data_IF_141020629211
#
_entry.id   IF_141020629211
#
_cell.length_a   1.000
_cell.length_b   1.000
_cell.length_c   1.000
_cell.angle_alpha   90.00
_cell.angle_beta   90.00
_cell.angle_gamma   90.00
#
_symmetry.space_group_name_H-M   'P 1'
#
loop_
_entity.id
_entity.type
_entity.pdbx_description
1 polymer ?
#
# COMPACT_ATOMS: atom_id res chain seq x y z
N UNK A 1 -13.68 -17.33 -10.99
CA UNK A 1 -12.61 -17.03 -9.78
C UNK A 1 -13.08 -16.30 -8.43
N UNK A 2 -12.82 -17.10 -6.99
CA UNK A 2 -13.31 -16.64 -5.83
C UNK A 2 -12.95 -15.28 -5.38
N UNK A 3 -13.52 -14.09 -4.87
CA UNK A 3 -12.59 -13.17 -4.77
C UNK A 3 -13.05 -13.06 -3.03
N UNK A 4 -12.14 -12.64 -1.80
CA UNK A 4 -12.43 -12.36 -0.84
C UNK A 4 -12.07 -10.89 -0.22
N UNK A 5 -13.35 -10.32 -0.01
CA UNK A 5 -12.46 -8.83 0.15
C UNK A 5 -12.65 -8.54 2.24
N UNK A 6 -11.61 -7.89 2.46
CA UNK A 6 -11.39 -8.15 3.56
C UNK A 6 -11.31 -6.31 4.33
N UNK A 7 -11.80 -5.80 5.28
CA UNK A 7 -11.72 -4.76 5.66
C UNK A 7 -12.38 -4.26 7.29
N UNK A 8 -11.43 -3.48 8.03
CA UNK A 8 -11.30 -3.80 9.15
C UNK A 8 -13.04 -3.50 10.04
N UNK A 9 -13.94 -2.79 9.27
CA UNK A 9 -15.22 -2.89 9.41
C UNK A 9 -15.95 -4.03 9.04
N UNK A 10 -16.37 -5.02 8.70
CA UNK A 10 -17.50 -5.91 8.24
C UNK A 10 -18.38 -5.01 6.95
N UNK A 11 -18.99 -4.44 8.04
CA UNK A 11 -19.79 -3.53 7.03
C UNK A 11 -19.82 -2.72 5.57
N UNK A 12 -18.05 -2.79 5.44
CA UNK A 12 -17.36 -2.25 4.78
C UNK A 12 -17.47 -3.32 3.36
N UNK A 13 -16.93 -4.34 3.87
CA UNK A 13 -16.27 -5.44 3.17
C UNK A 13 -17.56 -5.88 2.64
N UNK A 14 -19.23 -5.92 3.57
CA UNK A 14 -20.16 -6.42 2.97
C UNK A 14 -20.70 -5.66 1.51
N UNK A 15 -21.20 -4.12 1.81
CA UNK A 15 -21.26 -3.55 1.21
C UNK A 15 -20.48 -3.31 0.06
N UNK A 16 -19.36 -3.59 -0.23
CA UNK A 16 -18.49 -3.50 -1.55
C UNK A 16 -18.95 -5.04 -2.05
N UNK A 17 -18.63 -6.04 -1.12
CA UNK A 17 -19.30 -7.17 -1.76
C UNK A 17 -20.59 -7.70 -2.48
N UNK A 18 -21.44 -7.29 -1.89
CA UNK A 18 -22.63 -7.08 -2.64
C UNK A 18 -22.56 -6.20 -3.86
N UNK A 19 -21.93 -4.81 -3.97
CA UNK A 19 -21.77 -4.20 -5.43
C UNK A 19 -21.37 -5.05 -6.07
N UNK A 20 -19.99 -5.83 -6.14
CA UNK A 20 -19.68 -6.79 -6.51
C UNK A 20 -20.12 -7.98 -7.39
N UNK A 21 -20.79 -8.35 -6.61
CA UNK A 21 -22.10 -9.18 -6.64
C UNK A 21 -23.09 -9.00 -7.72
N UNK A 22 -23.98 -7.98 -7.31
CA UNK A 22 -24.48 -7.79 -8.40
C UNK A 22 -23.95 -7.27 -9.66
N UNK A 23 -22.88 -6.95 -9.95
CA UNK A 23 -21.95 -7.05 -11.25
C UNK A 23 -21.65 -8.07 -11.72
N UNK A 24 -22.00 -9.57 -10.95
CA UNK A 24 -21.64 -10.89 -11.68
C UNK A 24 -20.44 -11.50 -10.92
N UNK A 25 -19.84 -10.50 -9.83
CA UNK A 25 -18.35 -11.28 -9.37
C UNK A 25 -18.88 -12.31 -8.62
N UNK A 26 -18.38 -13.47 -7.90
CA UNK A 26 -18.24 -14.26 -6.68
C UNK A 26 -17.17 -13.95 -5.97
N UNK A 27 -17.64 -12.83 -4.48
CA UNK A 27 -17.12 -12.60 -3.73
C UNK A 27 -17.77 -12.38 -2.41
N UNK A 28 -16.85 -12.95 -1.07
CA UNK A 28 -17.27 -13.08 0.11
C UNK A 28 -16.30 -12.01 0.80
N UNK A 29 -17.27 -11.86 2.23
CA UNK A 29 -16.62 -10.74 2.96
C UNK A 29 -15.90 -11.38 3.93
N UNK A 30 -14.95 -10.77 4.64
CA UNK A 30 -14.45 -10.89 6.08
C UNK A 30 -14.01 -9.30 6.85
N UNK A 31 -14.93 -9.41 7.94
CA UNK A 31 -13.82 -8.33 8.82
C UNK A 31 -12.20 -9.12 8.72
N UNK A 32 -11.19 -7.59 8.89
CA UNK A 32 -10.31 -7.80 9.13
C UNK A 32 -9.47 -6.63 9.51
N UNK A 33 -8.62 -6.53 10.58
CA UNK A 33 -8.07 -5.95 10.82
C UNK A 33 -6.39 -5.81 10.10
N UNK A 34 -5.72 -5.08 9.58
CA UNK A 34 -4.44 -5.18 8.89
C UNK A 34 -3.19 -4.98 10.38
N UNK A 35 -3.54 -4.74 11.15
CA UNK A 35 -2.91 -4.21 12.22
C UNK A 35 -2.63 -5.50 13.33
N UNK A 36 -3.62 -6.61 12.96
CA UNK A 36 -3.56 -7.87 13.61
C UNK A 36 -2.96 -9.35 12.84
N UNK A 37 -2.18 -9.66 13.43
CA UNK A 37 -1.40 -10.96 12.52
C UNK A 37 -2.55 -11.64 12.50
N UNK A 38 -3.37 -12.29 13.83
CA UNK A 38 -4.13 -13.37 13.91
C UNK A 38 -5.40 -12.95 12.81
N UNK A 39 -5.33 -11.49 12.68
CA UNK A 39 -6.86 -11.27 11.75
C UNK A 39 -6.57 -11.39 10.42
N UNK A 40 -5.31 -11.05 10.27
CA UNK A 40 -4.81 -11.66 8.66
C UNK A 40 -3.98 -13.24 8.39
N UNK A 41 -4.28 -13.87 9.15
CA UNK A 41 -4.51 -15.54 9.44
C UNK A 41 -5.47 -15.85 8.97
N UNK A 42 -6.64 -15.07 9.93
CA UNK A 42 -8.06 -15.68 9.65
C UNK A 42 -8.71 -15.07 8.13
N UNK A 43 -8.05 -14.39 7.69
CA UNK A 43 -8.71 -13.70 6.38
C UNK A 43 -8.02 -14.42 5.32
N UNK A 44 -6.68 -15.37 5.29
CA UNK A 44 -6.11 -16.28 4.44
C UNK A 44 -6.64 -17.35 4.58
N UNK A 45 -6.87 -18.24 5.82
CA UNK A 45 -7.87 -19.22 6.32
C UNK A 45 -8.91 -19.30 5.33
N UNK A 46 -9.62 -18.16 5.30
CA UNK A 46 -11.20 -17.82 4.86
C UNK A 46 -10.85 -17.88 2.98
N UNK A 47 -9.61 -17.46 2.44
CA UNK A 47 -9.55 -16.79 1.44
C UNK A 47 -9.01 -18.83 0.85
N UNK A 48 -8.55 -19.52 1.49
CA UNK A 48 -8.03 -21.01 1.55
C UNK A 48 -9.08 -21.82 1.56
N UNK A 49 -10.66 -21.65 2.34
CA UNK A 49 -11.59 -22.89 1.79
C UNK A 49 -12.27 -22.59 0.12
N UNK A 50 -11.49 -21.63 -0.71
CA UNK A 50 -12.18 -21.72 -1.68
C UNK A 50 -11.40 -21.88 -3.03
N UNK A 51 -10.05 -22.23 -2.24
CA UNK A 51 -8.96 -22.76 -3.14
C UNK A 51 -7.72 -22.34 -3.14
N UNK A 52 -6.64 -22.81 -3.59
CA UNK A 52 -5.53 -21.67 -3.60
C UNK A 52 -5.14 -20.05 -4.00
N UNK A 53 -4.56 -19.48 -3.30
CA UNK A 53 -4.34 -18.32 -3.50
C UNK A 53 -3.66 -17.94 -4.49
N UNK A 54 -4.37 -17.31 -5.48
CA UNK A 54 -3.65 -16.52 -6.82
C UNK A 54 -3.16 -15.42 -7.02
N UNK A 55 -4.06 -14.40 -5.91
CA UNK A 55 -4.00 -12.86 -6.51
C UNK A 55 -3.82 -12.42 -5.32
N UNK A 56 -3.23 -11.53 -4.82
CA UNK A 56 -3.24 -10.78 -3.64
C UNK A 56 -3.14 -8.74 -4.35
N UNK A 57 -4.37 -8.30 -3.44
CA UNK A 57 -4.13 -6.91 -3.75
C UNK A 57 -4.44 -6.48 -2.24
N UNK A 58 -3.37 -5.52 -1.61
CA UNK A 58 -3.40 -4.85 -0.77
C UNK A 58 -3.67 -3.34 -0.37
N UNK A 59 -4.65 -2.71 -0.67
CA UNK A 59 -4.93 -1.61 -0.31
C UNK A 59 -5.27 -0.74 0.51
N UNK A 60 -5.11 -1.64 1.77
CA UNK A 60 -5.78 -1.14 2.85
C UNK A 60 -4.65 -0.05 3.41
N UNK A 61 -5.15 0.78 4.73
CA UNK A 61 -4.39 1.67 4.62
C UNK A 61 -4.61 2.60 5.23
N UNK A 62 -4.06 4.00 6.52
CA UNK A 62 -4.46 4.85 7.25
C UNK A 62 -3.64 5.98 6.97
N UNK A 63 -4.76 6.99 6.56
CA UNK A 63 -4.21 8.36 6.35
C UNK A 63 -3.60 9.10 7.21
N UNK A 64 -2.26 9.60 7.04
CA UNK A 64 -1.32 10.64 8.52
C UNK A 64 -2.30 11.85 8.80
N UNK A 65 -3.58 12.03 8.33
CA UNK A 65 -4.89 13.06 8.76
C UNK A 65 -6.05 12.76 9.57
N UNK A 66 -5.88 11.26 9.51
CA UNK A 66 -6.96 10.73 10.50
C UNK A 66 -6.72 9.69 11.64
N UNK A 67 -5.10 9.15 11.26
CA UNK A 67 -4.84 8.35 12.24
C UNK A 67 -3.46 8.93 12.90
N UNK A 68 -3.16 8.37 14.19
CA UNK A 68 -2.45 8.77 15.11
C UNK A 68 -0.99 8.07 14.51
N UNK A 69 -0.13 8.41 15.03
CA UNK A 69 1.73 7.51 14.66
C UNK A 69 1.71 6.42 14.82
N UNK A 70 1.03 5.63 15.76
CA UNK A 70 1.11 4.54 16.36
C UNK A 70 -0.22 3.49 15.23
N UNK A 71 -0.96 4.15 15.11
CA UNK A 71 -1.76 3.47 14.03
C UNK A 71 -1.42 3.43 13.14
N UNK A 72 -1.10 4.37 12.56
CA UNK A 72 0.06 4.14 10.98
C UNK A 72 1.23 3.22 10.81
N UNK A 73 2.04 3.10 12.18
CA UNK A 73 2.81 2.30 12.02
C UNK A 73 2.44 0.94 12.30
N UNK A 74 1.54 0.54 12.85
CA UNK A 74 0.86 -0.68 13.20
C UNK A 74 0.46 -1.08 12.11
N UNK A 75 -0.94 -0.27 10.83
CA UNK A 75 -1.64 -0.77 9.96
C UNK A 75 -0.64 -0.97 8.84
N UNK A 76 -0.22 0.17 8.57
CA UNK A 76 0.84 0.76 6.82
C UNK A 76 1.71 0.07 6.95
N UNK A 77 2.55 0.14 8.20
CA UNK A 77 3.99 -0.94 8.15
C UNK A 77 4.00 -1.97 8.41
N UNK A 78 3.91 -2.47 9.59
CA UNK A 78 3.66 -3.58 10.34
C UNK A 78 2.54 -4.65 9.90
N UNK A 79 1.41 -4.30 9.73
CA UNK A 79 0.20 -4.69 9.18
C UNK A 79 0.89 -5.40 7.75
N UNK A 80 1.07 -4.39 6.53
CA UNK A 80 1.65 -4.46 5.29
C UNK A 80 2.82 -5.73 5.10
N UNK A 81 3.45 -6.23 6.11
CA UNK A 81 5.12 -6.49 6.25
C UNK A 81 4.93 -7.97 7.16
N UNK A 82 3.41 -8.11 7.60
CA UNK A 82 2.49 -9.53 7.69
C UNK A 82 2.32 -10.09 6.75
N UNK A 83 1.20 -9.06 6.10
CA UNK A 83 0.50 -9.63 5.27
C UNK A 83 1.31 -10.37 3.46
N UNK A 84 2.55 -9.37 3.50
CA UNK A 84 3.14 -9.87 2.66
C UNK A 84 3.86 -11.50 2.87
N UNK A 85 4.50 -11.32 4.04
CA UNK A 85 5.49 -12.46 4.48
C UNK A 85 4.42 -13.95 4.32
N UNK A 86 3.10 -13.99 4.85
CA UNK A 86 2.06 -14.55 5.03
C UNK A 86 1.48 -15.18 4.37
N UNK A 87 1.00 -14.16 2.93
CA UNK A 87 0.67 -14.72 1.70
C UNK A 87 1.94 -15.21 1.36
N UNK A 88 2.92 -14.79 0.92
CA UNK A 88 4.22 -15.07 0.03
C UNK A 88 4.58 -16.48 1.00
N UNK A 89 4.41 -17.09 2.03
CA UNK A 89 4.07 -18.19 2.34
C UNK A 89 3.14 -19.51 1.16
N UNK A 90 2.33 -19.15 1.12
CA UNK A 90 0.74 -19.57 0.33
C UNK A 90 0.19 -19.43 -0.84
N UNK A 91 1.17 -18.36 -1.25
CA UNK A 91 0.88 -18.03 -2.78
C UNK A 91 1.15 -19.11 -3.86
N UNK A 92 -0.15 -19.62 -4.54
CA UNK A 92 0.22 -20.54 -5.90
C UNK A 92 1.66 -20.14 -6.49
N UNK A 93 2.23 -21.34 -7.38
CA UNK A 93 2.95 -21.09 -8.41
C UNK A 93 2.15 -20.35 -9.61
N UNK A 94 2.92 -19.05 -9.72
CA UNK A 94 2.24 -18.60 -11.03
C UNK A 94 1.38 -16.72 -10.52
N UNK A 95 1.22 -17.42 -9.17
CA UNK A 95 0.31 -16.40 -8.24
C UNK A 95 1.04 -14.83 -8.50
N UNK A 96 0.19 -13.88 -8.58
CA UNK A 96 0.56 -12.48 -8.19
C UNK A 96 0.50 -11.72 -6.90
N UNK A 97 1.00 -10.77 -6.79
CA UNK A 97 0.80 -9.65 -5.60
C UNK A 97 0.69 -7.97 -5.95
N UNK A 98 0.12 -7.17 -5.37
CA UNK A 98 0.04 -5.78 -5.57
C UNK A 98 0.04 -5.29 -4.50
N UNK A 99 0.61 -4.52 -3.54
CA UNK A 99 0.61 -3.53 -2.51
C UNK A 99 0.29 -1.71 -2.93
N UNK A 100 -0.28 -0.94 -1.99
CA UNK A 100 -0.42 0.24 -2.18
C UNK A 100 0.42 0.92 -1.47
N UNK A 101 2.16 1.52 -2.35
CA UNK A 101 2.30 2.50 -0.70
C UNK A 101 1.86 4.01 -1.29
N UNK A 102 2.91 5.20 -1.47
CA UNK A 102 2.58 6.32 -2.18
C UNK A 102 3.48 7.00 -2.17
N UNK A 103 3.41 7.93 -3.21
CA UNK A 103 4.35 8.77 -3.95
C UNK A 103 5.40 9.71 -2.07
N UNK A 104 4.22 9.47 -1.18
CA UNK A 104 5.07 10.20 0.34
C UNK A 104 6.75 9.58 0.67
N UNK A 105 6.33 8.18 0.75
CA UNK A 105 7.64 7.26 0.40
C UNK A 105 9.07 7.69 -0.28
N UNK A 106 8.55 8.01 -1.61
CA UNK A 106 9.43 8.73 -2.16
C UNK A 106 10.01 10.38 -2.00
N UNK A 107 8.96 10.94 -1.16
CA UNK A 107 9.61 12.41 -0.78
C UNK A 107 10.30 12.57 0.44
N UNK A 108 9.98 11.55 0.79
CA UNK A 108 10.66 11.88 2.32
C UNK A 108 12.21 11.62 2.11
N UNK A 109 13.47 12.34 3.08
CA UNK A 109 14.85 12.40 3.22
C UNK A 109 15.45 10.99 3.15
N UNK A 110 16.49 10.66 2.08
CA UNK A 110 16.77 9.89 1.98
C UNK A 110 17.32 8.73 3.34
N UNK A 111 17.29 7.60 2.91
CA UNK A 111 17.64 6.54 4.39
C UNK A 111 19.13 6.12 4.06
N UNK A 112 19.93 5.60 4.49
CA UNK A 112 21.07 4.89 4.65
C UNK A 112 20.79 3.97 4.09
N UNK A 113 21.92 3.30 3.46
CA UNK A 113 21.46 1.66 2.57
C UNK A 113 21.10 0.82 3.80
N UNK A 114 21.78 1.19 5.10
CA UNK A 114 21.25 0.20 5.99
C UNK A 114 20.02 0.41 6.67
N UNK A 115 20.03 1.31 6.56
CA UNK A 115 17.92 1.84 7.83
C UNK A 115 17.17 0.95 6.48
N UNK A 116 17.40 1.25 4.90
CA UNK A 116 16.62 0.35 3.96
C UNK A 116 16.75 -0.57 4.02
N UNK A 117 18.09 -1.56 4.28
CA UNK A 117 18.09 -2.71 4.36
C UNK A 117 17.16 -3.01 5.72
N UNK A 118 17.20 -2.37 7.04
CA UNK A 118 16.25 -2.91 7.66
C UNK A 118 14.98 -3.07 7.62
N UNK A 119 14.82 -2.11 7.11
CA UNK A 119 13.12 -1.71 6.98
C UNK A 119 12.49 -2.93 5.15
N UNK A 120 13.52 -3.22 4.93
CA UNK A 120 13.25 -4.56 4.00
C UNK A 120 13.12 -6.09 4.76
N UNK A 121 14.22 -6.15 5.12
CA UNK A 121 14.48 -7.66 5.68
C UNK A 121 14.43 -8.28 7.34
N UNK A 122 14.36 -7.22 8.09
CA UNK A 122 13.75 -6.89 9.34
C UNK A 122 12.39 -8.31 9.74
N UNK A 123 12.35 -9.08 10.32
CA UNK A 123 11.39 -9.62 10.58
C UNK A 123 10.11 -9.12 11.09
N UNK A 124 8.53 -9.49 10.91
CA UNK A 124 7.82 -8.12 10.66
C UNK A 124 7.96 -8.28 12.57
N UNK A 125 7.49 -9.23 13.05
CA UNK A 125 7.11 -8.74 14.40
C UNK A 125 8.48 -7.91 15.49
N UNK A 126 9.62 -7.72 15.07
CA UNK A 126 10.84 -6.91 15.68
C UNK A 126 10.74 -5.53 14.55
N UNK A 127 10.35 -5.30 13.58
CA UNK A 127 9.96 -4.24 12.84
C UNK A 127 9.59 -3.04 13.72
N UNK A 128 8.54 -3.28 13.82
CA UNK A 128 8.41 -1.46 15.19
C UNK A 128 9.29 -1.56 16.44
N UNK A 129 9.95 -2.70 16.67
CA UNK A 129 11.66 -2.52 17.31
C UNK A 129 12.62 -1.73 17.21
N UNK A 130 12.88 -1.75 16.01
CA UNK A 130 13.65 -0.98 14.73
C UNK A 130 14.02 0.74 15.91
N UNK A 131 15.06 0.53 16.11
CA UNK A 131 15.32 2.46 16.72
C UNK A 131 14.94 3.52 15.42
N UNK A 132 14.80 3.53 14.41
CA UNK A 132 14.47 4.29 13.21
C UNK A 132 13.13 4.33 13.07
N UNK A 133 11.95 3.88 14.28
CA UNK A 133 10.69 3.98 14.33
C UNK A 133 10.62 3.77 15.67
N UNK A 134 11.10 4.54 16.36
CA UNK A 134 11.00 4.46 17.83
C UNK A 134 10.47 5.78 18.03
N UNK A 135 9.29 6.35 18.86
CA UNK A 135 8.35 7.40 19.06
C UNK A 135 9.29 8.70 18.41
N UNK A 136 10.73 9.07 19.65
CA UNK A 136 11.68 9.72 19.57
C UNK A 136 12.14 10.17 18.42
N UNK A 137 12.55 9.29 17.25
CA UNK A 137 12.71 8.94 16.21
C UNK A 137 11.74 9.64 14.88
N UNK A 138 10.40 9.73 15.14
CA UNK A 138 8.91 10.09 14.70
C UNK A 138 8.84 11.13 15.01
N UNK A 139 8.96 12.13 13.84
CA UNK A 139 8.31 13.60 14.38
C UNK A 139 6.79 14.00 14.40
N UNK A 140 6.03 13.32 13.20
CA UNK A 140 5.10 13.22 13.12
C UNK A 140 3.75 12.75 12.31
N UNK A 141 3.05 12.57 12.19
CA UNK A 141 1.92 11.69 11.42
C UNK A 141 2.68 11.66 10.19
N UNK A 142 2.88 12.46 9.16
CA UNK A 142 3.40 12.34 8.15
C UNK A 142 4.34 11.67 8.05
N UNK A 143 5.43 11.92 8.79
CA UNK A 143 6.90 11.42 8.81
C UNK A 143 6.70 9.95 9.08
N UNK A 144 5.68 9.21 10.03
CA UNK A 144 5.13 8.03 10.63
C UNK A 144 4.84 7.40 8.90
N UNK A 145 3.75 8.23 8.41
CA UNK A 145 3.14 7.51 7.33
C UNK A 145 4.31 7.23 6.05
N UNK A 146 4.94 8.30 6.04
CA UNK A 146 6.28 8.54 4.79
C UNK A 146 7.43 7.22 5.08
N UNK A 147 7.50 7.15 6.55
CA UNK A 147 8.27 5.72 6.94
C UNK A 147 7.93 4.32 6.54
N UNK A 148 6.30 4.74 7.00
CA UNK A 148 5.67 3.09 6.32
C UNK A 148 5.38 2.81 4.87
N UNK A 149 5.09 3.83 4.50
CA UNK A 149 5.25 3.84 2.66
C UNK A 149 6.33 3.55 1.97
N UNK A 150 7.88 4.20 2.33
CA UNK A 150 8.98 3.88 1.98
C UNK A 150 9.54 2.39 2.52
N UNK A 151 8.89 1.91 3.80
CA UNK A 151 9.38 0.43 3.99
C UNK A 151 8.22 -0.77 3.07
N UNK A 152 7.31 -0.57 2.71
CA UNK A 152 6.56 -1.28 1.73
C UNK A 152 7.10 -1.30 0.51
N UNK A 153 7.79 0.03 -0.08
CA UNK A 153 8.55 -0.03 -0.83
C UNK A 153 9.69 -1.21 -0.98
N UNK A 154 10.20 -0.92 0.07
CA UNK A 154 11.75 -1.90 0.21
C UNK A 154 11.33 -3.49 0.51
N UNK A 155 10.28 -3.57 1.31
CA UNK A 155 9.81 -4.87 1.63
C UNK A 155 9.15 -5.76 0.70
N UNK A 156 8.85 -4.99 -0.65
CA UNK A 156 8.31 -5.50 -1.96
C UNK A 156 9.56 -5.99 -2.48
N UNK A 157 10.66 -5.82 -2.55
CA UNK A 157 12.00 -5.94 -3.38
C UNK A 157 11.90 -6.73 -2.47
N UNK A 158 12.33 -7.22 -0.86
CA UNK A 158 12.83 -8.34 -0.53
C UNK A 158 11.69 -9.35 -0.53
N UNK A 159 11.03 -9.13 -0.15
CA UNK A 159 9.38 -10.07 -0.60
C UNK A 159 9.59 -10.88 -2.10
N UNK A 160 9.70 -9.97 -3.09
CA UNK A 160 9.89 -10.69 -4.39
C UNK A 160 10.66 -11.54 -4.81
N UNK A 161 12.28 -11.58 -3.55
CA UNK A 161 13.03 -13.00 -4.34
C UNK A 161 12.76 -13.93 -3.09
N UNK A 162 11.38 -14.18 -2.26
CA UNK A 162 10.85 -15.06 -1.30
C UNK A 162 9.57 -15.39 -2.19
N UNK A 163 8.69 -14.25 -2.93
CA UNK A 163 8.21 -15.37 -3.64
C UNK A 163 8.54 -15.68 -4.85
N UNK A 164 9.29 -15.31 -5.40
CA UNK A 164 10.20 -15.75 -7.21
C UNK A 164 10.59 -17.37 -6.41
N UNK A 165 10.94 -17.39 -5.11
CA UNK A 165 11.06 -18.91 -4.75
C UNK A 165 10.09 -20.18 -5.28
N UNK A 166 8.92 -19.35 -5.33
CA UNK A 166 7.59 -19.71 -5.24
C UNK A 166 6.77 -20.23 -6.45
N UNK A 167 7.87 -19.24 -7.68
CA UNK A 167 7.48 -18.87 -9.01
C UNK A 167 6.26 -17.78 -8.71
N UNK A 168 6.00 -17.02 -8.50
CA UNK A 168 4.82 -16.22 -8.10
C UNK A 168 5.65 -14.86 -8.06
N UNK A 169 4.87 -13.48 -8.35
CA UNK A 169 5.34 -11.62 -8.39
C UNK A 169 5.22 -11.35 -7.06
N UNK A 170 5.63 -9.92 -6.83
CA UNK A 170 5.14 -9.15 -6.16
C UNK A 170 5.65 -8.30 -6.46
N UNK A 171 4.39 -6.93 -6.55
CA UNK A 171 4.70 -5.53 -7.05
C UNK A 171 4.24 -4.35 -6.09
N UNK A 172 4.85 -3.35 -5.72
CA UNK A 172 3.99 -1.87 -5.60
C UNK A 172 3.17 -0.99 -6.38
N UNK A 173 2.64 -0.32 -6.18
CA UNK A 173 1.76 0.98 -7.20
C UNK A 173 2.07 2.23 -5.62
N UNK A 174 3.00 3.35 -5.83
CA UNK A 174 2.64 4.33 -4.97
C UNK A 174 2.37 5.38 -5.95
N UNK A 175 1.08 5.52 -5.59
CA UNK A 175 -0.11 7.01 -6.38
C UNK A 175 0.49 8.00 -5.58
N UNK A 176 -0.06 8.97 -6.26
CA UNK A 176 -0.06 10.45 -5.77
C UNK A 176 -1.42 10.72 -4.99
N UNK A 177 -1.88 11.57 -5.54
CA UNK A 177 -3.38 11.96 -4.84
C UNK A 177 -4.73 11.58 -6.08
N UNK A 178 -5.43 10.64 -5.03
CA UNK A 178 -6.46 10.05 -6.24
C UNK A 178 -7.83 10.30 -5.36
N UNK A 179 -8.54 10.81 -6.28
CA UNK A 179 -9.99 10.89 -6.03
C UNK A 179 -10.82 9.85 -5.17
N UNK A 180 -10.94 9.69 -3.97
CA UNK A 180 -11.55 8.72 -3.29
C UNK A 180 -12.42 9.73 -2.27
N UNK A 181 -13.32 8.94 -1.29
CA UNK A 181 -13.90 9.66 -0.79
C UNK A 181 -12.89 10.19 0.48
N UNK A 182 -12.41 9.38 0.65
CA UNK A 182 -11.59 9.92 1.61
C UNK A 182 -10.51 11.37 1.30
N UNK A 183 -10.18 11.56 0.28
CA UNK A 183 -9.41 12.51 -0.63
C UNK A 183 -10.65 13.80 -0.58
N UNK A 184 -11.81 13.39 -0.93
CA UNK A 184 -12.91 14.37 -1.22
C UNK A 184 -12.89 15.31 -0.20
N UNK A 185 -13.17 14.38 1.51
CA UNK A 185 -13.23 14.80 2.50
C UNK A 185 -11.88 15.57 3.01
N UNK A 186 -10.31 14.98 2.50
CA UNK A 186 -9.40 16.17 2.88
C UNK A 186 -9.31 17.25 1.89
N UNK A 187 -9.65 17.43 0.73
CA UNK A 187 -9.93 18.85 -0.17
C UNK A 187 -10.53 19.82 0.14
N UNK A 188 -11.50 19.27 0.92
CA UNK A 188 -12.52 20.49 1.80
C UNK A 188 -12.00 20.97 3.22
N UNK A 189 -10.89 19.65 3.67
CA UNK A 189 -10.85 19.65 5.27
C UNK A 189 -9.56 21.34 5.33
N UNK A 190 -8.84 21.33 5.93
CA UNK A 190 -7.95 21.80 6.72
C UNK A 190 -6.32 21.90 5.95
N UNK A 191 -6.30 21.05 5.00
CA UNK A 191 -5.49 20.58 4.40
C UNK A 191 -5.66 20.70 2.85
N UNK A 192 -7.12 21.03 2.55
CA UNK A 192 -7.58 21.50 1.37
C UNK A 192 -6.32 22.56 0.07
N UNK A 193 -6.17 24.06 0.51
CA UNK A 193 -5.20 24.59 0.32
C UNK A 193 -4.07 23.89 -0.82
N UNK A 194 -3.04 23.11 0.53
CA UNK A 194 -2.18 22.18 0.30
C UNK A 194 -2.10 21.39 -0.90
N UNK A 195 -3.77 20.97 -1.08
CA UNK A 195 -3.61 20.14 -2.45
C UNK A 195 -3.97 20.50 -3.38
N UNK A 196 -4.73 21.90 -3.75
CA UNK A 196 -5.12 22.46 -4.41
C UNK A 196 -3.80 23.22 -5.13
N UNK A 197 -2.83 23.52 -4.48
CA UNK A 197 -1.44 23.86 -4.66
C UNK A 197 -0.66 22.26 -5.61
N UNK A 198 -0.96 21.33 -4.74
CA UNK A 198 -0.19 20.55 -5.42
C UNK A 198 -0.63 20.08 -6.54
N UNK A 199 -1.98 20.07 -6.81
CA UNK A 199 -2.25 20.25 -8.46
C UNK A 199 -1.59 20.91 -9.24
N UNK A 200 -2.05 22.03 -8.91
CA UNK A 200 -1.83 23.28 -9.95
C UNK A 200 -0.60 23.53 -10.34
N UNK A 201 0.49 22.84 -9.29
CA UNK A 201 2.19 22.54 -9.66
C UNK A 201 2.59 21.46 -10.16
N UNK A 202 1.50 20.44 -9.85
CA UNK A 202 2.55 19.57 -11.02
C UNK A 202 1.71 18.96 -12.47
N UNK A 203 2.86 18.28 -12.99
CA UNK A 203 2.83 18.43 -14.81
C UNK A 203 1.34 17.62 -15.06
N UNK A 204 0.85 16.89 -14.40
CA UNK A 204 -0.71 16.55 -15.01
C UNK A 204 -1.35 17.76 -14.85
N UNK A 205 -1.56 18.33 -13.83
CA UNK A 205 -2.32 19.47 -13.43
C UNK A 205 -3.94 19.19 -12.48
N UNK A 206 -3.83 18.20 -12.18
CA UNK A 206 -5.19 17.10 -11.82
C UNK A 206 -4.87 16.45 -10.38
N UNK A 207 -5.84 15.47 -9.85
CA UNK A 207 -5.34 14.56 -9.34
C UNK A 207 -5.87 13.22 -9.96
N UNK A 208 -5.05 12.36 -9.78
CA UNK A 208 -5.34 10.68 -10.44
C UNK A 208 -6.69 10.41 -10.01
N UNK A 209 -7.39 9.41 -10.71
CA UNK A 209 -8.28 8.48 -10.67
C UNK A 209 -8.31 7.10 -10.21
N UNK A 210 -9.05 6.13 -9.83
CA UNK A 210 -8.92 4.84 -8.95
C UNK A 210 -8.49 3.69 -10.38
N UNK A 211 -9.23 4.08 -11.42
CA UNK A 211 -9.11 3.57 -12.41
C UNK A 211 -7.93 3.87 -13.23
N UNK A 212 -6.91 4.70 -13.07
CA UNK A 212 -5.59 5.25 -13.47
C UNK A 212 -4.87 3.95 -12.48
N UNK A 213 -5.40 3.65 -11.25
CA UNK A 213 -3.89 3.05 -10.26
C UNK A 213 -4.94 1.65 -10.87
N UNK A 214 -6.19 1.00 -11.02
CA UNK A 214 -6.29 -0.18 -11.56
C UNK A 214 -5.36 -0.67 -12.83
N UNK A 215 -5.50 0.39 -13.69
CA UNK A 215 -5.00 -0.09 -15.23
C UNK A 215 -3.36 -0.38 -14.61
N UNK A 216 -2.34 -0.07 -14.02
CA UNK A 216 -1.68 -0.37 -14.19
C UNK A 216 -1.53 -1.74 -12.48
N UNK A 217 -1.91 -1.83 -11.68
CA UNK A 217 -2.51 -3.03 -11.04
C UNK A 217 -2.70 -4.11 -12.06
N UNK A 218 -4.13 -3.84 -13.18
CA UNK A 218 -4.10 -5.01 -14.74
C UNK A 218 -2.77 -5.30 -15.46
N UNK A 219 -1.54 -4.29 -15.72
CA UNK A 219 -0.33 -4.27 -15.81
C UNK A 219 0.24 -5.25 -15.49
N UNK A 220 0.39 -5.00 -14.03
CA UNK A 220 1.22 -6.03 -13.13
C UNK A 220 0.98 -6.92 -13.10
N UNK A 221 -0.25 -7.24 -12.70
CA UNK A 221 -0.94 -8.83 -11.97
C UNK A 221 -1.09 -9.28 -13.15
N UNK A 222 -0.99 -9.42 -14.76
CA UNK A 222 -1.55 -9.77 -15.86
C UNK A 222 -0.20 -10.50 -16.39
N UNK A 223 -0.12 -11.18 -17.78
CA UNK A 223 0.68 -11.69 -18.61
C UNK A 223 1.67 -10.68 -18.70
N UNK A 224 1.19 -9.40 -19.32
CA UNK A 224 2.18 -8.23 -20.37
C UNK A 224 2.89 -7.93 -18.77
N UNK A 225 2.69 -8.01 -17.88
CA UNK A 225 3.43 -7.52 -16.63
C UNK A 225 4.40 -9.12 -15.94
N UNK A 226 5.02 -10.27 -16.55
CA UNK A 226 5.23 -11.49 -16.50
C UNK A 226 6.68 -10.96 -15.87
N UNK A 227 7.56 -10.02 -16.22
CA UNK A 227 9.05 -9.67 -16.31
C UNK A 227 9.37 -8.86 -14.82
N UNK A 228 7.98 -8.15 -14.78
CA UNK A 228 8.02 -6.95 -13.70
C UNK A 228 7.64 -8.25 -12.15
N UNK A 229 8.45 -7.60 -11.06
CA UNK A 229 8.95 -7.95 -10.04
C UNK A 229 9.56 -7.14 -9.35
N UNK A 230 8.99 -7.11 -7.87
CA UNK A 230 9.95 -6.47 -6.91
C UNK A 230 10.17 -4.99 -7.06
N UNK A 231 8.93 -4.11 -7.95
CA UNK A 231 9.26 -3.10 -8.66
C UNK A 231 8.06 -2.22 -8.03
N UNK A 232 8.66 -0.82 -7.18
CA UNK A 232 7.80 0.28 -7.41
C UNK A 232 6.95 1.22 -8.38
N UNK A 233 6.21 1.03 -8.61
CA UNK A 233 5.80 1.95 -9.66
C UNK A 233 4.82 3.39 -9.39
N UNK A 234 5.79 4.46 -9.86
CA UNK A 234 5.41 5.97 -9.42
C UNK A 234 3.75 6.36 -9.87
N UNK A 235 3.12 6.80 -9.52
CA UNK A 235 1.75 7.04 -10.74
C UNK A 235 1.18 8.40 -9.81
N UNK A 236 1.93 9.78 -9.79
CA UNK A 236 1.41 10.92 -9.29
C UNK A 236 1.12 12.11 -10.28
N UNK A 237 0.86 12.40 -11.19
CA UNK A 237 1.16 12.82 -12.08
C UNK A 237 2.39 13.73 -12.49
N UNK A 238 2.93 12.99 -11.45
CA UNK A 238 4.49 14.30 -12.06
C UNK A 238 4.80 15.17 -10.53
N UNK A 239 4.35 14.97 -9.43
CA UNK A 239 4.35 15.98 -8.17
C UNK A 239 5.69 15.58 -7.52
N UNK A 240 6.00 13.97 -7.82
CA UNK A 240 7.03 13.79 -6.79
C UNK A 240 8.27 15.16 -7.50
N UNK A 241 8.33 14.92 -9.26
CA UNK A 241 9.09 15.10 -10.12
C UNK A 241 9.08 16.72 -10.07
N UNK A 242 7.67 17.38 -9.61
CA UNK A 242 7.98 18.85 -9.43
C UNK A 242 8.80 19.45 -7.42
N UNK A 243 8.29 18.44 -6.80
CA UNK A 243 8.46 18.22 -5.87
C UNK A 243 10.42 18.61 -5.29
N UNK A 244 10.57 17.84 -6.48
CA UNK A 244 12.40 17.96 -6.30
C UNK A 244 12.78 18.32 -7.62
N UNK A 245 12.21 19.22 -8.84
CA UNK A 245 13.23 19.67 -9.28
C UNK A 245 12.05 20.68 -10.54
N UNK A 246 10.78 21.08 -9.69
CA UNK A 246 9.78 22.06 -10.03
C UNK A 246 9.39 23.15 -8.99
N UNK A 247 7.90 23.21 -9.00
CA UNK A 247 7.49 24.98 -8.06
C UNK A 247 7.43 23.88 -7.06
N UNK A 248 6.86 22.32 -6.71
CA UNK A 248 6.70 22.02 -5.03
C UNK A 248 7.86 22.21 -4.31
N UNK A 249 9.06 22.33 -5.24
CA UNK A 249 10.48 22.35 -3.84
C UNK A 249 10.20 22.90 -2.69
N UNK A 250 10.10 22.65 -1.94
CA UNK A 250 10.53 23.09 -0.24
C UNK A 250 11.59 24.51 -0.66
N UNK A 251 10.67 25.62 -0.22
CA UNK A 251 11.80 26.67 0.09
C UNK A 251 12.97 26.31 1.10
N UNK A 252 14.46 25.67 1.29
CA UNK A 252 15.28 26.41 2.14
C UNK A 252 15.33 27.26 3.33
#
# INVERSE_FOLDING_TARGET
MKIVVGDKRLENARAIAKIMNDAGFDVASVEMDLSSRESIMSLIAEAQKYGEISMLVNAAGVSPSQAPIEAILKVDLYGTAVLLEEVGRVIKKGGVGVTISSQSGWRMPALTAEEDELLATTPAEELLHLPLLQPENIRDTLHAYQMAKRCNEKRVMAEAVKWGKRGARINDIAPGIIVTPLAIDEFNGPRGDFYKNMFANCPAGRPGTADEVANVAELLMSDKGAFITGSTILIDGGATSSYFYGPLKPQK
#
